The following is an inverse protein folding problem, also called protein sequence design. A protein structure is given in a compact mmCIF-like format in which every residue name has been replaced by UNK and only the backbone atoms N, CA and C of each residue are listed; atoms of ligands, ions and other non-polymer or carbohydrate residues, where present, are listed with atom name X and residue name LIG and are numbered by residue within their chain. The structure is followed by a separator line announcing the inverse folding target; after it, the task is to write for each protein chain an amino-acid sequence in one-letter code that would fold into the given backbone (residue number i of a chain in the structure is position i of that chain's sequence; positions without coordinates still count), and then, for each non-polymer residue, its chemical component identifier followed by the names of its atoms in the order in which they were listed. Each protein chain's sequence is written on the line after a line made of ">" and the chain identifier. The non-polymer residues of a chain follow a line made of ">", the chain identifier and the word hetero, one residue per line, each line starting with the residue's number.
data_IF_334573092882
#
_entry.id   IF_334573092882
#
_cell.length_a   1.000
_cell.length_b   1.000
_cell.length_c   1.000
_cell.angle_alpha   90.00
_cell.angle_beta   90.00
_cell.angle_gamma   90.00
#
_symmetry.space_group_name_H-M   'P 1'
#
loop_
_entity.id
_entity.type
_entity.pdbx_description
1 polymer ?
#
# COMPACT_ATOMS: atom_id res chain seq x y z
N UNK A 1 6.29 21.18 6.95
CA UNK A 1 6.63 19.75 7.52
C UNK A 1 7.93 19.34 6.71
N UNK A 2 8.89 18.32 7.70
CA UNK A 2 9.51 17.33 7.36
C UNK A 2 8.97 16.76 5.86
N UNK A 3 9.28 16.53 4.76
CA UNK A 3 8.79 14.99 3.48
C UNK A 3 8.88 13.98 4.49
N UNK A 4 7.38 13.47 4.52
CA UNK A 4 7.34 12.05 5.26
C UNK A 4 7.07 10.51 4.07
N UNK A 5 7.42 9.83 4.32
CA UNK A 5 7.07 8.04 3.22
C UNK A 5 5.81 7.89 4.57
N UNK A 6 4.72 7.17 3.76
CA UNK A 6 3.17 6.62 4.05
C UNK A 6 3.34 5.75 3.34
N UNK A 7 3.54 4.59 3.69
CA UNK A 7 3.35 3.04 3.43
C UNK A 7 1.95 2.35 3.83
N UNK A 8 1.26 2.08 2.86
CA UNK A 8 -0.20 2.02 3.45
C UNK A 8 -0.28 0.01 2.92
N UNK A 9 -0.09 -0.99 3.98
CA UNK A 9 0.13 -2.14 3.95
C UNK A 9 -1.31 -2.98 4.02
N UNK A 10 -1.70 -4.22 3.86
CA UNK A 10 -2.42 -5.32 4.05
C UNK A 10 -2.59 -6.25 2.91
N UNK A 11 -3.82 -7.08 3.60
CA UNK A 11 -4.48 -7.71 2.61
C UNK A 11 -5.32 -7.51 1.22
N UNK A 12 -5.60 -7.75 0.23
CA UNK A 12 -6.18 -7.96 -1.00
C UNK A 12 -7.98 -7.63 -0.39
N UNK A 13 -8.19 -6.69 -1.01
CA UNK A 13 -10.14 -6.18 -0.58
C UNK A 13 -9.85 -5.52 0.52
N UNK A 14 -8.96 -5.07 1.50
CA UNK A 14 -9.34 -4.76 2.93
C UNK A 14 -9.30 -3.06 2.33
N UNK A 15 -9.20 -2.51 1.45
CA UNK A 15 -9.42 -0.96 1.51
C UNK A 15 -8.19 -0.34 1.13
N UNK A 16 -7.11 -0.72 1.26
CA UNK A 16 -5.93 0.11 0.73
C UNK A 16 -6.05 0.90 -0.09
N UNK A 17 -6.30 0.82 -1.45
CA UNK A 17 -6.32 2.14 -1.92
C UNK A 17 -7.31 3.12 -1.65
N UNK A 18 -8.60 2.49 -1.12
CA UNK A 18 -9.36 3.69 -0.66
C UNK A 18 -8.81 4.84 0.19
N UNK A 19 -8.10 4.14 1.54
CA UNK A 19 -7.29 4.15 2.85
C UNK A 19 -6.38 5.46 2.06
N UNK A 20 -5.40 5.11 1.01
CA UNK A 20 -4.16 6.22 0.31
C UNK A 20 -5.28 6.85 -0.48
N UNK A 21 -6.03 7.10 -1.27
CA UNK A 21 -7.01 8.17 -1.79
C UNK A 21 -7.27 9.41 -0.56
N UNK A 22 -7.41 8.63 0.52
CA UNK A 22 -8.15 9.38 1.24
C UNK A 22 -7.88 10.34 2.11
N UNK A 23 -6.19 9.80 2.44
CA UNK A 23 -5.20 9.82 3.18
C UNK A 23 -4.32 11.00 2.26
N UNK A 24 -4.20 10.66 0.55
CA UNK A 24 -3.59 11.61 -0.25
C UNK A 24 -4.26 12.76 -0.54
N UNK A 25 -5.44 13.14 -0.70
CA UNK A 25 -6.63 14.34 -0.31
C UNK A 25 -6.55 14.66 0.69
N UNK A 26 -6.33 14.33 1.84
CA UNK A 26 -6.02 15.14 3.24
C UNK A 26 -4.69 15.82 3.23
N UNK A 27 -4.05 14.99 3.02
CA UNK A 27 -2.45 15.63 3.07
C UNK A 27 -1.99 16.37 1.91
N UNK A 28 -3.13 16.44 0.80
CA UNK A 28 -2.39 16.84 0.07
C UNK A 28 -0.99 16.69 -0.88
N UNK A 29 -0.80 15.46 -0.65
CA UNK A 29 0.35 14.63 -1.35
C UNK A 29 0.08 13.86 -2.19
N UNK A 30 1.23 13.41 -3.24
CA UNK A 30 1.12 12.48 -4.50
C UNK A 30 0.71 11.01 -3.72
N UNK A 31 0.44 10.16 -4.34
CA UNK A 31 0.13 8.68 -4.55
C UNK A 31 0.77 7.76 -5.53
N UNK A 32 1.40 6.55 -5.24
CA UNK A 32 1.45 5.55 -6.45
C UNK A 32 0.61 4.07 -5.82
N UNK A 33 0.43 3.19 -6.50
CA UNK A 33 0.33 1.92 -6.15
C UNK A 33 1.15 0.84 -6.83
N UNK A 34 0.87 -0.46 -6.48
CA UNK A 34 1.69 -1.93 -6.83
C UNK A 34 0.82 -2.13 -8.25
N UNK A 35 -0.68 -2.17 -7.94
CA UNK A 35 -1.67 -1.81 -8.97
C UNK A 35 -1.27 -1.15 -10.72
N UNK A 36 -1.73 -0.05 -10.32
CA UNK A 36 -1.48 0.97 -11.21
C UNK A 36 0.00 0.81 -11.92
N UNK A 37 1.20 0.97 -11.23
CA UNK A 37 2.55 1.12 -11.43
C UNK A 37 3.07 -0.44 -12.33
N UNK A 38 2.56 -1.35 -11.89
CA UNK A 38 3.09 -2.62 -12.74
C UNK A 38 1.99 -2.44 -13.83
N UNK A 39 0.76 -2.25 -14.02
CA UNK A 39 -0.19 -1.94 -15.68
C UNK A 39 0.31 -0.85 -16.18
N UNK A 40 1.17 0.19 -15.74
CA UNK A 40 2.24 1.04 -16.24
C UNK A 40 3.27 1.23 -17.19
N UNK A 41 3.94 0.19 -16.35
CA UNK A 41 5.62 -0.48 -16.90
C UNK A 41 5.67 -1.48 -17.56
N UNK A 42 4.95 -2.84 -17.45
CA UNK A 42 4.98 -3.96 -17.29
C UNK A 42 3.51 -4.40 -18.63
N UNK A 43 4.11 -4.38 -20.18
CA UNK A 43 3.16 -4.91 -21.19
C UNK A 43 2.88 -6.35 -20.51
N UNK A 44 1.16 -6.51 -20.45
CA UNK A 44 0.84 -8.08 -20.40
C UNK A 44 1.05 -8.74 -18.62
N UNK A 45 1.02 -7.74 -17.44
CA UNK A 45 1.22 -8.00 -16.72
C UNK A 45 0.60 -9.52 -16.42
N UNK A 46 1.08 -10.37 -15.40
CA UNK A 46 1.13 -11.82 -15.53
C UNK A 46 -0.85 -12.05 -14.52
N UNK A 47 -1.14 -11.09 -13.61
CA UNK A 47 -2.41 -11.36 -13.35
C UNK A 47 -3.90 -10.39 -14.69
N UNK A 48 -3.05 -10.10 -15.39
CA UNK A 48 -3.92 -10.01 -16.73
C UNK A 48 -5.20 -10.92 -17.13
N UNK A 49 -6.41 -10.38 -17.03
CA UNK A 49 -7.34 -11.36 -16.48
C UNK A 49 -7.36 -12.73 -16.13
N UNK A 50 -6.76 -12.87 -15.35
CA UNK A 50 -6.33 -13.90 -14.09
C UNK A 50 -6.73 -13.66 -12.73
N UNK A 51 -7.42 -13.95 -11.95
CA UNK A 51 -7.47 -14.42 -10.54
C UNK A 51 -6.13 -15.20 -9.80
N UNK A 52 -4.92 -14.38 -10.40
CA UNK A 52 -4.06 -14.41 -9.46
C UNK A 52 -2.79 -13.09 -9.00
N UNK A 53 -2.13 -13.06 -8.00
CA UNK A 53 -1.94 -11.81 -7.65
C UNK A 53 -0.56 -11.58 -8.96
N UNK A 54 0.30 -10.48 -8.66
CA UNK A 54 1.26 -10.51 -9.44
C UNK A 54 2.78 -11.10 -9.14
N UNK A 55 3.51 -11.74 -10.26
CA UNK A 55 4.76 -12.47 -9.63
C UNK A 55 5.95 -11.86 -9.13
N UNK A 56 6.97 -12.61 -8.63
CA UNK A 56 7.97 -11.94 -8.31
C UNK A 56 8.68 -11.08 -8.84
N UNK A 57 8.95 -11.27 -10.09
CA UNK A 57 9.44 -10.19 -10.84
C UNK A 57 9.22 -9.21 -10.95
N UNK A 58 7.71 -9.16 -11.47
CA UNK A 58 6.81 -7.89 -11.45
C UNK A 58 7.33 -6.88 -9.96
N UNK A 59 6.73 -7.70 -8.99
CA UNK A 59 6.54 -6.94 -7.75
C UNK A 59 8.66 -6.77 -7.47
N UNK A 60 9.62 -7.22 -8.02
CA UNK A 60 10.26 -6.67 -7.64
C UNK A 60 11.07 -5.53 -8.45
N UNK A 61 10.58 -5.76 -9.54
CA UNK A 61 10.47 -4.57 -10.64
C UNK A 61 9.83 -3.27 -9.97
N UNK A 62 8.48 -3.02 -9.63
CA UNK A 62 7.49 -2.36 -9.10
C UNK A 62 8.23 -1.77 -7.88
N UNK A 63 8.86 -2.71 -6.64
CA UNK A 63 9.02 -2.02 -5.41
C UNK A 63 10.66 -1.41 -5.64
N UNK A 64 11.02 -1.58 -6.75
CA UNK A 64 12.66 -0.90 -7.72
C UNK A 64 11.76 0.48 -7.52
N UNK A 65 10.96 0.60 -8.26
CA UNK A 65 10.90 1.63 -8.98
C UNK A 65 9.88 2.33 -7.52
N UNK A 66 9.27 1.92 -6.84
CA UNK A 66 9.00 2.73 -5.74
C UNK A 66 10.33 3.45 -4.88
N UNK A 67 11.28 2.56 -4.50
CA UNK A 67 12.53 3.19 -3.88
C UNK A 67 13.08 4.35 -4.17
N UNK A 68 13.45 4.30 -6.19
CA UNK A 68 14.12 5.18 -7.25
C UNK A 68 13.05 6.52 -6.53
N UNK A 69 11.59 6.41 -6.81
CA UNK A 69 10.86 7.39 -7.16
C UNK A 69 10.78 8.28 -5.56
N UNK A 70 10.95 7.09 -4.01
CA UNK A 70 10.97 7.97 -2.91
C UNK A 70 11.73 8.30 -2.64
N UNK A 71 13.07 8.39 -2.86
CA UNK A 71 14.32 8.86 -3.42
C UNK A 71 14.44 10.23 -4.06
N UNK A 72 14.05 10.10 -4.73
CA UNK A 72 13.28 11.43 -5.73
C UNK A 72 12.94 12.12 -5.34
N UNK A 73 11.58 12.40 -4.69
CA UNK A 73 10.74 12.74 -4.28
C UNK A 73 11.23 13.17 -3.16
N UNK A 74 11.31 12.52 -2.10
CA UNK A 74 12.37 12.75 -0.63
C UNK A 74 12.85 14.10 -0.20
N UNK A 75 14.14 13.40 -1.50
CA UNK A 75 15.58 14.70 -1.56
C UNK A 75 14.79 15.44 -2.04
N UNK A 76 13.98 16.33 -2.77
CA UNK A 76 13.34 16.99 -3.07
C UNK A 76 11.86 17.81 -2.11
N UNK A 77 12.11 17.44 -0.83
CA UNK A 77 11.22 17.94 -0.01
C UNK A 77 9.96 17.39 -0.18
N UNK A 78 8.99 16.40 -1.32
CA UNK A 78 7.89 15.92 -1.27
C UNK A 78 7.30 14.94 -0.71
N UNK A 79 6.54 14.65 0.39
CA UNK A 79 6.01 13.48 0.50
C UNK A 79 5.47 12.77 -0.53
N UNK A 80 5.31 11.16 -0.10
CA UNK A 80 4.99 10.53 -0.74
C UNK A 80 4.01 9.10 0.17
N UNK A 81 3.11 9.05 -1.07
CA UNK A 81 1.98 7.74 -0.28
C UNK A 81 2.44 6.39 -0.80
N UNK A 82 2.54 5.26 -0.66
CA UNK A 82 2.76 4.03 -1.74
C UNK A 82 1.53 3.24 -0.68
N UNK A 83 0.79 2.47 -1.79
CA UNK A 83 -0.33 1.69 -1.49
C UNK A 83 0.18 0.14 -1.95
N UNK A 84 0.33 -0.50 -1.20
CA UNK A 84 1.10 -1.97 -1.71
C UNK A 84 0.51 -2.84 -0.74
N UNK A 85 0.72 -4.11 -1.29
CA UNK A 85 0.46 -5.29 -0.32
C UNK A 85 1.38 -5.68 0.99
N UNK A 86 2.54 -5.04 0.42
CA UNK A 86 3.81 -5.04 1.42
C UNK A 86 3.65 -6.50 2.25
N UNK A 87 3.43 -7.69 1.37
CA UNK A 87 3.56 -8.88 1.94
C UNK A 87 4.61 -9.43 2.60
N UNK A 88 5.99 -8.77 1.97
CA UNK A 88 6.98 -9.54 2.33
C UNK A 88 7.67 -8.26 3.03
N UNK A 89 9.08 -8.85 4.13
CA UNK A 89 9.63 -7.46 5.06
C UNK A 89 10.68 -7.10 3.71
N UNK A 90 11.18 -7.94 3.49
CA UNK A 90 11.87 -7.30 2.01
C UNK A 90 11.35 -5.50 1.16
N UNK A 91 10.10 -6.03 1.06
CA UNK A 91 9.41 -5.08 0.15
C UNK A 91 9.17 -3.73 1.42
N UNK A 92 9.25 -3.91 2.69
CA UNK A 92 9.00 -2.94 3.57
C UNK A 92 10.07 -2.14 3.88
N UNK A 93 11.18 -2.92 3.84
CA UNK A 93 12.83 -2.22 4.22
C UNK A 93 13.47 -2.26 3.51
N UNK A 94 13.10 -1.92 1.92
CA UNK A 94 13.67 -1.52 0.53
C UNK A 94 13.61 -0.35 0.56
N UNK A 95 12.13 0.33 0.93
CA UNK A 95 11.37 1.42 0.84
C UNK A 95 11.64 2.24 2.18
N UNK A 96 11.63 1.92 3.46
CA UNK A 96 11.46 2.13 4.68
C UNK A 96 12.97 2.99 4.78
N UNK A 97 14.44 2.13 3.76
CA UNK A 97 15.29 2.53 3.74
C UNK A 97 15.81 3.69 3.67
N UNK A 98 15.38 3.84 1.95
CA UNK A 98 15.55 5.34 1.81
C UNK A 98 14.89 6.23 2.44
N UNK A 99 13.29 6.33 2.86
CA UNK A 99 13.02 7.48 4.18
C UNK A 99 14.54 7.60 5.06
N UNK A 100 14.97 6.58 5.76
CA UNK A 100 16.11 6.21 6.74
C UNK A 100 17.47 7.32 6.43
N UNK A 101 17.64 7.17 5.02
CA UNK A 101 18.83 7.78 4.46
C UNK A 101 18.72 9.14 4.46
N UNK A 102 17.27 9.36 3.95
CA UNK A 102 17.31 11.07 3.96
C UNK A 102 16.69 11.55 5.48
N UNK A 103 16.59 10.96 6.29
CA UNK A 103 16.32 11.30 7.78
C UNK A 103 14.89 11.62 7.74
N UNK A 104 14.07 11.25 6.96
CA UNK A 104 12.65 11.49 6.88
C UNK A 104 11.79 10.53 7.22
N UNK A 105 10.58 11.49 8.42
CA UNK A 105 9.67 10.28 8.76
C UNK A 105 8.59 9.32 7.98
N UNK A 106 8.94 8.24 8.45
CA UNK A 106 8.10 7.09 7.94
C UNK A 106 6.87 6.56 8.77
N UNK A 107 5.64 6.12 8.08
CA UNK A 107 4.71 5.41 8.91
C UNK A 107 4.21 4.42 8.40
N UNK A 108 4.06 2.99 8.93
CA UNK A 108 2.98 1.96 8.39
C UNK A 108 1.86 2.17 8.46
N UNK A 109 0.36 2.20 7.90
CA UNK A 109 -0.51 1.94 7.79
C UNK A 109 -1.07 0.57 7.97
N UNK A 110 -1.41 -0.26 8.34
CA UNK A 110 -1.82 -2.10 8.70
C UNK A 110 -3.37 -1.65 7.88
N UNK A 111 -3.77 -2.22 7.25
CA UNK A 111 -5.12 -1.67 6.56
C UNK A 111 -5.47 -3.23 6.83
N UNK A 112 -6.80 -2.84 7.74
CA UNK A 112 -7.27 -4.61 8.17
C UNK A 112 -8.86 -4.61 8.10
N UNK A 113 -9.29 -5.92 7.73
CA UNK A 113 -10.86 -5.73 7.53
C UNK A 113 -11.07 -7.80 7.86
N UNK A 114 -12.63 -7.69 8.45
CA UNK A 114 -12.68 -9.26 8.85
C UNK A 114 -12.91 -10.05 7.35
N UNK A 115 -12.25 -11.24 7.63
CA UNK A 115 -11.90 -12.16 6.00
C UNK A 115 -13.59 -12.34 5.49
N UNK A 116 -14.91 -12.24 6.25
CA UNK A 116 -16.46 -12.17 5.71
C UNK A 116 -16.73 -10.97 4.87
N UNK A 117 -15.93 -9.34 4.69
CA UNK A 117 -16.23 -8.41 4.29
C UNK A 117 -15.12 -8.51 3.10
N UNK A 118 -14.09 -9.24 3.22
CA UNK A 118 -12.84 -9.31 2.42
C UNK A 118 -13.24 -10.35 0.66
N UNK A 119 -14.19 -11.21 1.45
CA UNK A 119 -14.25 -11.92 0.68
C UNK A 119 -15.79 -11.55 -0.17
N UNK A 120 -16.93 -10.85 0.14
CA UNK A 120 -17.16 -10.44 -0.66
C UNK A 120 -16.95 -9.08 -1.19
N UNK A 121 -16.12 -8.16 -1.03
CA UNK A 121 -15.12 -7.18 -1.72
C UNK A 121 -14.32 -7.45 -2.71
N UNK A 122 -13.57 -8.19 -2.60
CA UNK A 122 -12.81 -8.63 -3.89
C UNK A 122 -13.68 -9.50 -4.52
N UNK A 123 -14.71 -10.48 -4.37
CA UNK A 123 -15.66 -10.61 -5.20
C UNK A 123 -16.20 -9.76 -5.70
N UNK A 124 -16.84 -8.91 -5.86
CA UNK A 124 -17.24 -7.84 -6.20
C UNK A 124 -16.78 -7.11 -6.99
N UNK A 125 -15.04 -6.79 -7.28
CA UNK A 125 -14.29 -5.69 -7.48
C UNK A 125 -13.68 -6.52 -9.02
N UNK A 126 -13.65 -7.94 -8.83
CA UNK A 126 -12.98 -9.18 -9.45
C UNK A 126 -14.02 -8.92 -10.52
N UNK A 127 -15.50 -9.13 -10.74
CA UNK A 127 -16.65 -8.78 -11.20
C UNK A 127 -16.87 -7.54 -12.37
N UNK A 128 -16.00 -6.35 -11.50
CA UNK A 128 -16.19 -5.19 -12.01
C UNK A 128 -15.05 -5.33 -13.07
N UNK A 129 -13.99 -5.85 -12.95
CA UNK A 129 -12.41 -6.04 -13.55
C UNK A 129 -11.44 -5.11 -12.55
N UNK A 130 -11.96 -4.80 -11.71
CA UNK A 130 -11.34 -3.98 -10.43
C UNK A 130 -10.33 -4.39 -9.69
N UNK A 131 -9.19 -5.55 -9.92
CA UNK A 131 -7.99 -6.32 -9.19
C UNK A 131 -8.22 -7.48 -9.69
N UNK A 132 -8.16 -8.21 -8.51
CA UNK A 132 -7.93 -10.00 -8.46
C UNK A 132 -9.40 -10.66 -6.86
N UNK A 133 -9.65 -11.19 -7.30
CA UNK A 133 -10.75 -12.47 -6.53
C UNK A 133 -10.09 -12.97 -5.30
N UNK A 134 -11.01 -14.19 -5.19
CA UNK A 134 -10.46 -14.41 -3.66
C UNK A 134 -10.03 -15.45 -3.91
N UNK A 135 -9.09 -16.38 -5.18
CA UNK A 135 -8.20 -17.21 -4.96
C UNK A 135 -7.04 -16.37 -5.10
N UNK A 136 -7.00 -15.29 -5.88
CA UNK A 136 -5.35 -14.35 -5.13
C UNK A 136 -5.28 -14.43 -3.75
N UNK A 137 -6.23 -13.46 -3.41
CA UNK A 137 -6.25 -13.15 -2.12
C UNK A 137 -5.64 -14.34 -1.01
N UNK A 138 -6.23 -15.51 -1.26
CA UNK A 138 -6.21 -16.74 -0.48
C UNK A 138 -4.48 -17.25 -1.25
N UNK A 139 -4.27 -17.02 -2.04
CA UNK A 139 -2.58 -17.27 -2.64
C UNK A 139 -2.02 -16.18 -1.68
N UNK A 140 -1.76 -14.69 -1.78
CA UNK A 140 -1.04 -13.93 -1.43
C UNK A 140 -0.86 -13.85 0.19
N UNK A 141 -2.37 -14.66 0.94
CA UNK A 141 -2.20 -14.58 2.52
C UNK A 141 -1.23 -15.40 3.12
N UNK A 142 -0.87 -16.75 2.29
CA UNK A 142 -0.01 -18.02 2.61
C UNK A 142 1.28 -17.05 2.37
N UNK A 143 1.39 -16.07 1.65
CA UNK A 143 2.91 -15.56 1.50
C UNK A 143 2.82 -14.05 2.06
N UNK A 144 2.30 -13.86 3.61
CA UNK A 144 2.31 -12.61 4.29
C UNK A 144 3.19 -13.00 5.37
N UNK A 145 4.23 -12.16 5.61
CA UNK A 145 4.68 -11.98 6.91
C UNK A 145 4.35 -11.68 7.39
N UNK A 146 4.97 -11.62 8.93
CA UNK A 146 3.96 -10.66 9.99
C UNK A 146 5.05 -9.17 10.47
N UNK A 147 3.95 -8.59 10.31
CA UNK A 147 4.25 -7.12 10.26
C UNK A 147 5.33 -6.32 11.58
N UNK A 148 6.64 -6.62 11.64
CA UNK A 148 7.37 -6.28 12.36
C UNK A 148 7.40 -5.20 12.75
N UNK A 149 6.94 -3.97 12.68
CA UNK A 149 7.44 -3.07 12.25
C UNK A 149 6.70 -2.05 13.54
N UNK A 150 7.03 -0.58 13.70
CA UNK A 150 5.98 0.39 14.42
C UNK A 150 4.42 0.40 13.29
N UNK A 151 3.44 0.45 13.08
CA UNK A 151 2.56 0.59 12.63
C UNK A 151 1.03 1.08 13.21
N UNK A 152 0.16 1.88 12.32
CA UNK A 152 -1.16 2.25 12.98
C UNK A 152 -2.25 1.48 11.66
N UNK A 153 -2.69 0.85 12.65
CA UNK A 153 -3.94 0.05 12.44
C UNK A 153 -5.49 0.84 12.43
N UNK A 154 -5.43 0.64 10.71
CA UNK A 154 -6.87 1.28 10.28
C UNK A 154 -7.82 -0.07 9.85
N UNK A 155 -8.71 -0.52 10.61
CA UNK A 155 -9.82 -1.08 10.55
C UNK A 155 -10.87 -0.05 9.81
N UNK A 156 -11.23 -0.97 7.92
CA UNK A 156 -11.55 -0.23 6.63
C UNK A 156 -13.52 -1.09 6.96
N UNK A 157 -13.61 -1.78 8.25
CA UNK A 157 -15.14 -2.30 8.62
C UNK A 157 -15.68 -1.25 9.75
N UNK A 158 -14.84 -0.17 10.09
CA UNK A 158 -15.29 0.72 10.28
C UNK A 158 -15.15 2.52 9.87
N UNK A 159 -15.00 3.56 10.80
CA UNK A 159 -15.15 4.54 9.86
C UNK A 159 -13.88 4.90 9.44
N UNK A 160 -13.18 5.48 8.56
CA UNK A 160 -12.30 5.33 7.83
C UNK A 160 -11.43 6.79 8.16
N UNK A 161 -12.83 7.25 8.10
CA UNK A 161 -12.21 8.56 7.85
C UNK A 161 -11.71 9.67 9.49
N UNK A 162 -12.64 9.13 10.19
CA UNK A 162 -12.26 9.45 11.74
C UNK A 162 -10.80 9.04 12.66
N UNK A 163 -10.37 7.52 11.95
CA UNK A 163 -8.98 6.89 12.10
C UNK A 163 -8.22 7.70 11.49
N UNK A 164 -8.15 8.34 9.96
CA UNK A 164 -7.47 9.03 9.64
C UNK A 164 -7.31 10.17 9.52
N UNK A 165 -8.27 11.01 10.49
CA UNK A 165 -7.48 12.13 11.15
C UNK A 165 -7.11 11.83 12.54
N UNK A 166 -7.53 10.86 12.82
CA UNK A 166 -6.94 10.41 14.49
C UNK A 166 -5.41 10.13 14.28
N UNK A 167 -5.00 9.49 12.91
CA UNK A 167 -3.86 8.85 12.84
C UNK A 167 -2.69 10.70 12.43
N UNK A 168 -3.36 11.50 11.55
CA UNK A 168 -3.04 12.47 11.02
C UNK A 168 -2.76 13.80 12.25
N UNK A 169 -3.48 13.77 13.49
CA UNK A 169 -3.79 14.64 14.38
C UNK A 169 -2.42 14.20 15.15
N UNK A 170 -1.82 12.79 15.24
CA UNK A 170 -0.61 12.27 16.32
C UNK A 170 0.30 12.39 15.93
N UNK A 171 0.41 12.30 13.88
CA UNK A 171 1.93 12.87 13.52
C UNK A 171 1.92 13.93 13.56
N UNK A 172 1.27 15.08 13.36
CA UNK A 172 1.04 16.59 13.07
C UNK A 172 1.89 16.91 14.59
N UNK A 173 2.13 16.45 16.01
CA UNK A 173 2.21 16.53 17.42
C UNK A 173 3.51 16.14 17.72
N UNK A 174 4.88 15.60 16.79
CA UNK A 174 5.44 15.29 16.68
C UNK A 174 6.62 15.82 15.88
#
# INVERSE_FOLDING_TARGET
>A
MKPSLFLIGGQIGAGKTTTAQKLSKMLDIPKMSVDETIKKIIPHPSNEGKDTPFNTKELVICYNVFALTAEYLLSHNISLIIDGAFAKKSQRDLVINVAKKYNCPHYFLHITCPDEILKERSAKRYKDGKGVGWKAHLQLKKTFEPIDIDHYTIDTSKNIEKQLKDFVKNIKKL
#
